data_IF_218803949590
#
_entry.id   IF_218803949590
#
_cell.length_a   1.000
_cell.length_b   1.000
_cell.length_c   1.000
_cell.angle_alpha   90.00
_cell.angle_beta   90.00
_cell.angle_gamma   90.00
#
_symmetry.space_group_name_H-M   'P 1'
#
loop_
_entity.id
_entity.type
_entity.pdbx_description
1 polymer ?
#
# COMPACT_ATOMS: atom_id res chain seq x y z
N UNK A 1 43.51 67.81 23.17
CA UNK A 1 44.52 66.59 22.15
C UNK A 1 43.81 65.39 21.86
N UNK A 2 43.35 65.17 20.96
CA UNK A 2 42.26 64.02 20.49
C UNK A 2 43.38 62.68 20.52
N UNK A 3 43.30 61.37 20.69
CA UNK A 3 43.77 60.36 20.33
C UNK A 3 43.02 59.93 19.23
N UNK A 4 44.02 59.80 17.63
CA UNK A 4 43.91 58.71 16.50
C UNK A 4 43.92 57.36 17.16
N UNK A 5 42.35 56.67 17.41
CA UNK A 5 42.42 55.20 17.41
C UNK A 5 42.40 54.60 16.06
N UNK A 6 43.93 53.92 15.62
CA UNK A 6 44.01 53.28 14.31
C UNK A 6 43.15 51.88 14.61
N UNK A 7 41.67 51.64 13.88
CA UNK A 7 41.36 50.65 13.75
C UNK A 7 41.61 49.75 12.38
N UNK A 8 42.44 48.54 12.69
CA UNK A 8 42.68 47.52 11.30
C UNK A 8 41.50 47.16 10.72
N UNK A 9 41.87 47.41 9.73
CA UNK A 9 40.87 47.14 8.23
C UNK A 9 40.92 45.58 8.42
N UNK A 10 39.77 44.51 8.61
CA UNK A 10 39.40 43.47 8.94
C UNK A 10 39.91 43.10 7.04
N UNK A 11 40.86 42.62 6.56
CA UNK A 11 40.94 41.85 5.22
C UNK A 11 40.35 40.83 5.46
N UNK A 12 38.98 40.96 5.16
CA UNK A 12 38.23 39.43 4.29
C UNK A 12 38.86 39.18 3.30
N UNK A 13 39.62 37.80 2.95
CA UNK A 13 39.59 37.20 2.34
C UNK A 13 38.73 36.15 1.20
N UNK A 14 38.46 36.80 0.23
CA UNK A 14 37.24 35.68 -0.28
C UNK A 14 37.77 34.88 -1.03
N UNK A 15 36.93 33.57 -1.16
CA UNK A 15 37.27 32.43 -2.04
C UNK A 15 37.70 33.04 -3.27
N UNK A 16 38.68 32.27 -3.86
CA UNK A 16 38.97 31.65 -5.69
C UNK A 16 38.08 31.44 -6.50
N UNK A 17 38.33 32.02 -7.42
CA UNK A 17 37.44 30.93 -8.41
C UNK A 17 37.61 29.91 -9.07
N UNK A 18 38.81 29.85 -8.51
CA UNK A 18 40.02 28.05 -8.64
C UNK A 18 39.09 27.28 -7.97
N UNK A 19 39.29 27.48 -6.45
CA UNK A 19 39.20 27.23 -5.24
C UNK A 19 37.68 26.30 -5.59
N UNK A 20 36.38 27.51 -5.87
CA UNK A 20 35.40 27.29 -6.29
C UNK A 20 35.17 26.34 -7.17
N UNK A 21 35.76 25.99 -8.22
CA UNK A 21 35.66 24.85 -9.32
C UNK A 21 35.98 23.68 -8.30
N UNK A 22 37.33 23.41 -8.01
CA UNK A 22 37.36 22.65 -7.57
C UNK A 22 36.75 21.85 -6.39
N UNK A 23 36.04 22.62 -5.34
CA UNK A 23 35.19 22.08 -4.42
C UNK A 23 33.45 21.58 -5.40
N UNK A 24 33.32 22.42 -6.57
CA UNK A 24 32.44 21.89 -7.12
C UNK A 24 32.13 20.88 -7.91
N UNK A 25 33.49 20.67 -8.47
CA UNK A 25 33.93 19.24 -9.18
C UNK A 25 34.21 18.14 -8.56
N UNK A 26 34.93 17.99 -7.08
CA UNK A 26 34.41 17.14 -5.88
C UNK A 26 32.69 16.86 -5.80
N UNK A 27 32.13 18.11 -5.13
CA UNK A 27 30.91 17.72 -4.95
C UNK A 27 29.86 17.11 -5.97
N UNK A 28 29.81 17.56 -7.33
CA UNK A 28 29.45 16.33 -8.71
C UNK A 28 29.53 15.57 -8.74
N UNK A 29 30.77 15.07 -8.98
CA UNK A 29 31.67 13.77 -8.66
C UNK A 29 30.59 12.94 -6.98
N UNK A 30 30.45 13.71 -6.25
CA UNK A 30 30.00 13.03 -5.39
C UNK A 30 28.47 12.91 -5.41
N UNK A 31 27.75 13.69 -6.14
CA UNK A 31 26.32 13.67 -6.46
C UNK A 31 26.06 12.44 -7.36
N UNK A 32 26.63 12.24 -8.36
CA UNK A 32 26.81 11.28 -8.87
C UNK A 32 26.86 10.04 -8.73
N UNK A 33 27.35 9.69 -7.70
CA UNK A 33 27.35 8.13 -7.12
C UNK A 33 26.06 8.28 -6.03
N UNK A 34 26.25 9.05 -5.42
CA UNK A 34 25.02 9.39 -4.32
C UNK A 34 23.58 8.65 -4.87
N UNK A 35 23.20 9.69 -6.04
CA UNK A 35 22.01 10.01 -6.40
C UNK A 35 21.25 8.66 -6.62
N UNK A 36 21.34 7.44 -7.23
CA UNK A 36 20.45 6.17 -8.08
C UNK A 36 20.82 5.67 -6.40
N UNK A 37 21.15 5.37 -5.33
CA UNK A 37 21.52 5.01 -4.28
C UNK A 37 20.06 5.45 -3.46
N UNK A 38 20.14 6.45 -3.55
CA UNK A 38 18.90 7.86 -2.90
C UNK A 38 17.38 6.96 -3.50
N UNK A 39 17.43 6.92 -4.65
CA UNK A 39 16.28 6.67 -5.20
C UNK A 39 16.10 5.34 -5.19
N UNK A 40 16.75 4.05 -5.47
CA UNK A 40 16.59 2.66 -4.13
C UNK A 40 15.85 2.58 -2.96
N UNK A 41 16.33 3.80 -1.91
CA UNK A 41 15.94 3.75 -0.51
C UNK A 41 15.17 4.37 -0.44
N UNK A 42 14.69 5.16 -0.94
CA UNK A 42 13.28 5.56 -1.26
C UNK A 42 12.08 4.83 -1.79
N UNK A 43 12.43 3.74 -2.70
CA UNK A 43 11.27 3.18 -3.49
C UNK A 43 11.37 1.82 -2.27
N UNK A 44 11.96 1.27 -1.80
CA UNK A 44 12.11 0.11 -0.61
C UNK A 44 11.82 1.11 0.96
N UNK A 45 11.82 2.23 0.93
CA UNK A 45 10.80 2.71 2.46
C UNK A 45 9.85 3.13 1.65
N UNK A 46 9.21 3.46 0.68
CA UNK A 46 7.88 3.14 0.57
C UNK A 46 7.01 2.05 0.40
N UNK A 47 8.03 0.94 -0.42
CA UNK A 47 7.25 -0.53 -0.40
C UNK A 47 7.32 -0.95 1.31
N UNK A 48 8.38 -0.74 2.42
CA UNK A 48 8.19 -1.16 3.40
C UNK A 48 7.21 -0.28 4.31
N UNK A 49 6.64 0.88 3.96
CA UNK A 49 5.41 1.61 4.32
C UNK A 49 4.35 0.82 3.90
N UNK A 50 4.04 0.61 2.83
CA UNK A 50 3.10 -0.18 2.16
C UNK A 50 2.82 -1.53 3.03
N UNK A 51 3.76 -1.88 2.98
CA UNK A 51 4.01 -3.34 3.54
C UNK A 51 3.25 -3.00 5.45
N UNK A 52 4.06 -2.25 5.56
CA UNK A 52 2.92 -2.17 7.50
C UNK A 52 1.88 -1.73 7.03
N UNK A 53 1.27 -0.94 6.75
CA UNK A 53 -0.25 -0.70 5.96
C UNK A 53 -1.05 -1.74 6.27
N UNK A 54 -0.38 -2.81 5.03
CA UNK A 54 -1.27 -4.12 4.63
C UNK A 54 -1.33 -5.00 6.20
N UNK A 55 -0.36 -4.90 6.90
CA UNK A 55 -0.58 -5.86 8.31
C UNK A 55 -1.53 -5.23 9.01
N UNK A 56 -1.75 -3.81 8.96
CA UNK A 56 -2.88 -3.15 9.51
C UNK A 56 -4.38 -3.40 9.07
N UNK A 57 -4.13 -2.98 7.65
CA UNK A 57 -5.52 -3.90 7.45
C UNK A 57 -6.02 -4.84 7.39
N UNK A 58 -5.06 -6.11 7.12
CA UNK A 58 -5.35 -7.65 7.62
C UNK A 58 -5.58 -7.64 8.87
N UNK A 59 -5.41 -6.86 10.09
CA UNK A 59 -5.64 -7.05 11.31
C UNK A 59 -7.11 -6.30 11.57
N UNK A 60 -7.17 -4.90 10.79
CA UNK A 60 -8.91 -4.33 10.72
C UNK A 60 -10.08 -5.06 10.54
N UNK A 61 -9.71 -6.14 9.14
CA UNK A 61 -10.56 -6.63 8.81
C UNK A 61 -10.70 -8.36 9.25
N UNK A 62 -9.86 -8.80 10.05
CA UNK A 62 -9.97 -9.72 10.92
C UNK A 62 -10.60 -8.89 12.33
N UNK A 63 -10.62 -7.97 12.97
CA UNK A 63 -11.28 -7.69 13.98
C UNK A 63 -13.13 -7.46 13.45
N UNK A 64 -13.18 -6.79 12.17
CA UNK A 64 -14.18 -6.85 12.10
C UNK A 64 -14.89 -8.30 11.49
N UNK A 65 -14.08 -8.74 11.12
CA UNK A 65 -14.94 -10.43 10.73
C UNK A 65 -15.14 -10.90 12.41
N UNK A 66 -14.21 -10.54 13.04
CA UNK A 66 -14.75 -11.41 14.30
C UNK A 66 -15.86 -10.88 15.22
N UNK A 67 -16.46 -9.60 15.08
CA UNK A 67 -17.60 -8.81 15.45
C UNK A 67 -18.59 -9.42 14.36
N UNK A 68 -18.47 -9.01 13.04
CA UNK A 68 -19.82 -9.59 12.19
C UNK A 68 -20.11 -11.02 12.06
N UNK A 69 -19.10 -11.54 11.73
CA UNK A 69 -19.01 -13.07 11.57
C UNK A 69 -18.19 -13.08 9.90
N UNK A 70 -18.46 -11.83 9.07
CA UNK A 70 -18.34 -11.98 7.65
C UNK A 70 -17.39 -10.66 7.23
N UNK A 71 -16.66 -11.15 6.14
CA UNK A 71 -15.83 -9.55 5.82
C UNK A 71 -16.25 -8.98 4.72
N UNK A 72 -17.45 -9.26 4.23
CA UNK A 72 -18.57 -8.64 3.43
C UNK A 72 -18.96 -7.04 4.08
N UNK A 73 -18.69 -5.91 3.72
CA UNK A 73 -19.51 -4.00 4.29
C UNK A 73 -20.79 -4.38 4.77
N UNK A 74 -20.97 -4.22 5.32
CA UNK A 74 -22.51 -4.23 5.70
C UNK A 74 -23.78 -3.03 4.63
N UNK A 75 -24.42 -3.20 4.28
CA UNK A 75 -24.99 -1.97 3.90
C UNK A 75 -25.75 -1.61 4.86
N UNK A 76 -27.22 -0.52 4.73
CA UNK A 76 -27.77 0.39 5.35
C UNK A 76 -28.49 -0.07 6.88
N UNK A 77 -29.15 -1.22 6.05
CA UNK A 77 -30.07 -2.54 6.55
C UNK A 77 -29.04 -3.31 7.65
N UNK A 78 -28.03 -3.56 7.57
CA UNK A 78 -27.12 -4.36 8.65
C UNK A 78 -26.66 -5.79 7.63
N UNK A 79 -26.53 -5.65 6.53
CA UNK A 79 -27.03 -7.02 6.30
C UNK A 79 -25.90 -7.29 4.81
N UNK A 80 -25.11 -8.22 5.59
CA UNK A 80 -23.79 -8.16 4.48
C UNK A 80 -24.29 -8.31 3.01
N UNK A 81 -23.66 -7.27 2.46
CA UNK A 81 -23.45 -7.27 0.69
C UNK A 81 -22.25 -7.21 -0.27
N UNK A 82 -21.86 -8.26 -0.78
CA UNK A 82 -20.48 -7.90 -2.45
C UNK A 82 -20.35 -6.43 -2.86
N UNK A 83 -18.97 -6.20 -2.35
CA UNK A 83 -18.68 -5.15 -3.34
C UNK A 83 -17.72 -5.13 -3.98
N UNK A 84 -17.66 -4.31 -5.55
CA UNK A 84 -16.83 -4.65 -5.95
C UNK A 84 -15.92 -3.49 -6.07
N UNK A 85 -16.29 -2.28 -6.31
CA UNK A 85 -15.58 -1.19 -5.77
C UNK A 85 -14.34 -0.63 -5.24
N UNK A 86 -14.59 -1.00 -3.76
CA UNK A 86 -13.71 -0.77 -2.91
C UNK A 86 -13.19 0.83 -2.37
N UNK A 87 -14.11 1.31 -3.05
CA UNK A 87 -13.74 2.98 -2.65
C UNK A 87 -13.98 3.46 -1.56
N UNK A 88 -13.33 3.89 -0.56
CA UNK A 88 -13.71 4.93 0.22
C UNK A 88 -14.83 5.55 1.30
N UNK A 89 -14.77 6.77 -0.58
CA UNK A 89 -15.89 7.64 -0.55
C UNK A 89 -17.13 6.70 -0.37
N UNK A 90 -17.59 5.39 -0.86
CA UNK A 90 -18.93 4.58 -1.02
C UNK A 90 -18.95 4.11 0.17
N UNK A 91 -20.11 4.64 1.04
CA UNK A 91 -20.42 4.84 2.51
C UNK A 91 -20.50 2.89 2.52
N UNK A 92 -20.85 1.93 1.85
CA UNK A 92 -21.15 0.28 1.66
C UNK A 92 -19.77 0.03 1.43
N UNK A 93 -18.71 0.24 1.26
CA UNK A 93 -17.33 -0.28 1.14
C UNK A 93 -17.15 -0.76 2.33
N UNK A 94 -16.02 -1.58 2.57
CA UNK A 94 -15.52 -2.44 3.15
C UNK A 94 -14.57 -1.06 4.13
N UNK A 95 -13.60 -0.20 3.09
CA UNK A 95 -12.90 0.50 3.55
C UNK A 95 -13.41 1.97 4.24
N UNK A 96 -14.98 2.22 4.15
CA UNK A 96 -15.85 3.25 4.83
C UNK A 96 -16.16 2.07 5.97
N UNK A 97 -16.39 1.18 5.99
CA UNK A 97 -16.79 0.39 7.13
C UNK A 97 -15.93 -0.10 7.75
N UNK A 98 -14.94 -0.11 7.81
CA UNK A 98 -13.50 -0.64 8.85
C UNK A 98 -13.53 1.08 9.42
N UNK A 99 -13.29 2.47 9.05
CA UNK A 99 -13.40 3.40 9.76
C UNK A 99 -14.62 3.91 10.55
N UNK A 100 -15.22 2.94 10.46
CA UNK A 100 -16.87 3.86 10.52
C UNK A 100 -16.83 3.61 12.25
N UNK A 101 -17.18 4.75 13.04
CA UNK A 101 -17.78 4.23 14.74
C UNK A 101 -18.23 3.91 15.21
N UNK A 102 -18.46 2.99 16.12
CA UNK A 102 -19.73 2.23 16.47
C UNK A 102 -21.03 3.78 16.82
N UNK A 103 -20.87 4.71 17.05
CA UNK A 103 -21.63 5.69 17.45
C UNK A 103 -22.32 5.93 16.28
N UNK A 104 -21.83 5.40 15.30
CA UNK A 104 -22.76 6.22 13.38
C UNK A 104 -24.07 6.03 13.95
N UNK A 105 -24.82 6.87 13.04
CA UNK A 105 -26.41 6.72 13.03
C UNK A 105 -26.90 5.12 11.98
N UNK A 106 -25.76 4.85 11.14
CA UNK A 106 -25.78 3.94 10.61
C UNK A 106 -26.19 2.74 10.95
N UNK A 107 -25.26 2.54 12.38
CA UNK A 107 -25.61 1.52 13.96
C UNK A 107 -26.79 1.44 14.16
N UNK A 108 -27.73 1.07 13.56
CA UNK A 108 -29.12 1.22 14.24
C UNK A 108 -29.21 -0.09 15.47
N UNK A 109 -28.24 -0.66 15.61
CA UNK A 109 -28.54 -2.15 16.49
C UNK A 109 -29.34 -3.28 15.43
N UNK A 110 -29.54 -3.30 14.56
CA UNK A 110 -30.38 -4.08 13.62
C UNK A 110 -29.30 -5.20 12.51
N UNK A 111 -29.85 -6.05 12.68
CA UNK A 111 -28.98 -6.76 11.74
C UNK A 111 -28.03 -7.32 12.29
N UNK A 112 -26.78 -7.44 11.68
CA UNK A 112 -25.37 -7.21 11.85
C UNK A 112 -24.62 -6.07 12.44
N UNK A 113 -25.40 -4.53 12.68
CA UNK A 113 -24.81 -3.54 13.22
C UNK A 113 -24.87 -4.12 14.73
N UNK A 114 -26.36 -4.86 15.74
CA UNK A 114 -26.14 -5.35 16.85
C UNK A 114 -24.53 -5.80 17.46
N UNK A 115 -23.91 -6.12 16.69
CA UNK A 115 -22.46 -6.64 16.61
C UNK A 115 -21.71 -5.53 16.38
N UNK A 116 -21.75 -4.61 15.57
CA UNK A 116 -20.55 -3.93 15.22
C UNK A 116 -20.06 -3.04 16.32
N UNK A 117 -18.76 -2.71 16.54
CA UNK A 117 -17.78 -2.65 17.54
C UNK A 117 -16.90 -1.33 17.07
N UNK A 118 -17.04 -0.79 15.69
CA UNK A 118 -15.59 -0.06 15.07
C UNK A 118 -15.49 1.39 15.97
N UNK A 119 -14.65 2.18 15.47
CA UNK A 119 -13.85 1.81 14.09
C UNK A 119 -12.71 0.83 14.34
N UNK A 120 -12.65 -0.11 13.30
CA UNK A 120 -11.57 -1.19 13.35
C UNK A 120 -9.82 -0.59 12.43
N UNK A 121 -10.05 0.57 12.05
CA UNK A 121 -8.99 1.32 11.50
C UNK A 121 -9.39 2.78 11.33
N UNK A 122 -8.01 3.26 12.00
CA UNK A 122 -8.10 5.17 12.08
C UNK A 122 -8.77 6.04 11.37
N UNK A 123 -7.98 5.27 9.83
CA UNK A 123 -7.97 6.03 8.50
C UNK A 123 -7.65 5.08 7.23
N UNK A 124 -8.96 5.06 6.34
CA UNK A 124 -8.14 4.63 4.91
C UNK A 124 -9.07 5.24 3.66
N UNK A 125 -7.74 6.23 3.33
CA UNK A 125 -8.40 7.00 1.90
C UNK A 125 -8.09 6.63 0.59
N UNK A 126 -8.69 6.47 -0.06
CA UNK A 126 -8.91 5.94 -1.85
C UNK A 126 -7.51 6.68 -2.49
N UNK A 127 -7.85 8.09 -2.08
CA UNK A 127 -6.98 8.99 -3.17
C UNK A 127 -5.07 9.23 -2.44
N UNK A 128 -5.39 8.58 -1.30
CA UNK A 128 -3.99 9.30 -0.86
C UNK A 128 -3.43 7.51 -0.04
N UNK A 129 -2.63 6.84 -1.28
CA UNK A 129 -1.97 6.06 -0.61
C UNK A 129 -0.41 5.42 0.53
N UNK A 130 -0.26 4.65 1.57
CA UNK A 130 0.91 4.98 2.35
C UNK A 130 2.10 4.63 1.29
N UNK A 131 2.84 5.64 0.48
CA UNK A 131 4.02 4.87 -0.31
C UNK A 131 4.28 4.81 -1.61
N UNK A 132 3.34 3.57 -2.10
CA UNK A 132 3.10 3.42 -3.54
C UNK A 132 1.65 3.49 -4.29
N UNK A 133 1.39 3.73 -5.54
CA UNK A 133 0.88 4.26 -5.97
C UNK A 133 0.04 5.24 -5.86
N UNK A 134 -0.92 5.75 -6.74
CA UNK A 134 -1.81 6.62 -7.03
C UNK A 134 -3.31 6.59 -6.16
N UNK A 135 -3.84 5.86 -5.96
CA UNK A 135 -5.11 5.59 -5.88
C UNK A 135 -4.92 4.31 -5.24
N UNK A 136 -5.64 3.95 -3.87
CA UNK A 136 -6.20 2.11 -3.44
C UNK A 136 -7.53 2.12 -3.44
N UNK A 137 -7.66 0.96 -3.14
CA UNK A 137 -9.13 0.41 -2.90
C UNK A 137 -9.05 -0.58 -2.08
N UNK A 138 -10.23 -1.41 -1.43
CA UNK A 138 -10.27 -2.62 -0.83
C UNK A 138 -11.94 -3.05 -0.89
N UNK A 139 -11.83 -3.83 -1.90
CA UNK A 139 -13.32 -4.54 -2.31
C UNK A 139 -12.90 -6.14 -1.68
N UNK A 140 -14.42 -6.50 -1.08
CA UNK A 140 -14.10 -7.89 -0.58
C UNK A 140 -15.17 -8.83 -1.79
N UNK A 141 -14.51 -9.32 -2.48
CA UNK A 141 -15.10 -10.53 -3.49
C UNK A 141 -15.09 -11.55 -3.53
N UNK A 142 -15.79 -12.14 -4.20
CA UNK A 142 -16.08 -13.86 -4.35
C UNK A 142 -14.68 -14.08 -5.19
N UNK A 143 -13.93 -15.41 -4.51
CA UNK A 143 -12.92 -15.97 -5.32
C UNK A 143 -13.11 -16.51 -6.39
N UNK A 144 -12.28 -16.73 -7.76
CA UNK A 144 -12.61 -17.62 -8.60
C UNK A 144 -12.33 -19.43 -7.99
N UNK A 145 -12.88 -20.27 -8.28
CA UNK A 145 -12.86 -21.58 -7.72
C UNK A 145 -11.33 -22.24 -7.87
N UNK A 146 -11.23 -23.06 -6.60
CA UNK A 146 -9.97 -23.69 -6.57
C UNK A 146 -9.15 -24.28 -7.65
N UNK A 147 -8.22 -24.42 -8.13
CA UNK A 147 -8.17 -25.26 -8.95
C UNK A 147 -7.48 -23.78 -10.01
N UNK A 148 -8.79 -22.79 -10.22
CA UNK A 148 -8.80 -22.20 -11.88
C UNK A 148 -7.13 -21.14 -11.47
N UNK A 149 -6.87 -21.06 -12.92
CA UNK A 149 -5.21 -20.52 -12.96
C UNK A 149 -5.45 -19.22 -12.73
N UNK A 150 -4.65 -18.80 -12.41
CA UNK A 150 -4.55 -17.09 -11.50
C UNK A 150 -4.18 -16.41 -13.11
N UNK A 151 -5.15 -15.12 -13.32
CA UNK A 151 -4.57 -14.00 -13.91
C UNK A 151 -4.11 -12.93 -13.18
N UNK A 152 -4.02 -11.83 -14.28
CA UNK A 152 -3.40 -10.51 -13.29
C UNK A 152 -5.16 -9.50 -13.26
N UNK A 153 -6.22 -10.23 -13.65
CA UNK A 153 -7.38 -9.53 -13.17
C UNK A 153 -8.55 -10.65 -12.75
N UNK A 154 -8.09 -11.45 -12.70
CA UNK A 154 -9.05 -12.19 -11.89
C UNK A 154 -8.98 -12.24 -10.44
N UNK A 155 -9.75 -12.93 -9.32
CA UNK A 155 -9.58 -13.21 -7.89
C UNK A 155 -9.28 -14.37 -7.45
N UNK A 156 -8.08 -14.63 -7.80
CA UNK A 156 -7.28 -15.80 -8.06
C UNK A 156 -6.49 -15.58 -7.07
N UNK A 157 -5.82 -16.41 -6.10
CA UNK A 157 -4.50 -16.31 -5.38
C UNK A 157 -3.43 -17.85 -5.08
N UNK A 158 -2.78 -17.67 -5.90
CA UNK A 158 -1.69 -18.67 -5.61
C UNK A 158 -0.99 -18.05 -4.76
N UNK A 159 -1.35 -19.11 -3.54
CA UNK A 159 -0.68 -18.24 -1.95
C UNK A 159 0.38 -18.97 -1.70
N UNK A 160 0.16 -20.65 -2.34
CA UNK A 160 1.46 -21.06 -2.07
C UNK A 160 2.73 -20.93 -3.17
N UNK A 161 2.71 -20.08 -4.12
CA UNK A 161 3.22 -20.16 -5.51
C UNK A 161 3.83 -21.15 -6.32
N UNK A 162 3.07 -22.44 -6.23
CA UNK A 162 3.79 -23.54 -6.93
C UNK A 162 2.72 -23.88 -8.41
N UNK A 163 1.62 -23.73 -8.59
CA UNK A 163 0.73 -24.31 -9.84
C UNK A 163 0.44 -22.52 -11.05
N UNK A 164 0.65 -21.84 -10.00
CA UNK A 164 -0.13 -20.98 -10.83
C UNK A 164 -1.49 -20.52 -10.96
N UNK A 165 -2.25 -21.83 -10.03
CA UNK A 165 -3.29 -21.73 -9.58
C UNK A 165 -4.16 -21.16 -8.35
N UNK A 166 -5.58 -20.86 -8.33
CA UNK A 166 -6.08 -20.16 -6.94
C UNK A 166 -6.21 -21.69 -6.24
N UNK A 167 -5.49 -20.93 -5.08
CA UNK A 167 -5.35 -21.99 -3.26
C UNK A 167 -6.91 -21.74 -2.48
N UNK A 168 -7.31 -20.94 -2.81
CA UNK A 168 -8.66 -20.62 -2.33
C UNK A 168 -9.96 -21.71 -2.61
N UNK A 169 -10.43 -21.69 -1.82
CA UNK A 169 -11.55 -22.79 -1.60
C UNK A 169 -12.83 -22.32 -2.27
N UNK A 170 -13.58 -22.68 -3.01
CA UNK A 170 -14.56 -22.55 -4.26
C UNK A 170 -15.89 -21.75 -3.08
N UNK A 171 -15.83 -20.56 -3.34
CA UNK A 171 -17.05 -19.68 -2.90
C UNK A 171 -16.27 -18.82 -1.82
N UNK A 172 -14.62 -18.85 -1.49
CA UNK A 172 -14.34 -17.96 -0.75
C UNK A 172 -14.56 -16.49 -1.04
N UNK A 173 -14.46 -15.77 -0.13
CA UNK A 173 -14.88 -14.36 0.28
C UNK A 173 -13.02 -13.82 -0.02
N UNK A 174 -12.72 -12.70 -0.15
CA UNK A 174 -11.67 -12.70 -0.38
C UNK A 174 -11.52 -10.88 -0.20
N UNK A 175 -11.03 -10.20 1.09
CA UNK A 175 -10.51 -8.62 1.26
C UNK A 175 -9.22 -9.07 0.51
N UNK A 176 -9.19 -7.68 -0.11
CA UNK A 176 -7.48 -7.22 -0.64
C UNK A 176 -7.52 -6.11 -0.66
N UNK A 177 -6.49 -5.70 -1.11
CA UNK A 177 -6.16 -3.91 -1.39
C UNK A 177 -5.69 -3.76 -3.07
N UNK A 178 -6.66 -3.14 -3.87
CA UNK A 178 -6.17 -2.83 -4.95
C UNK A 178 -4.83 -1.17 -4.78
N UNK A 179 -3.90 -1.34 -5.60
CA UNK A 179 -3.31 -0.06 -5.76
C UNK A 179 -2.64 0.24 -7.02
N UNK A 180 -3.66 1.51 -8.00
CA UNK A 180 -2.81 1.69 -8.94
C UNK A 180 -2.38 2.86 -9.58
N UNK A 181 -1.78 2.62 -10.54
CA UNK A 181 -0.73 3.94 -10.87
C UNK A 181 1.04 3.11 -10.01
N UNK A 182 1.09 2.10 -10.12
CA UNK A 182 2.09 1.25 -9.29
C UNK A 182 3.33 1.23 -10.30
N UNK A 183 4.62 1.44 -10.37
CA UNK A 183 5.41 1.32 -11.50
C UNK A 183 6.35 -0.41 -11.44
N UNK A 184 6.67 -0.92 -12.46
CA UNK A 184 7.31 -1.87 -12.29
C UNK A 184 8.56 -2.07 -11.26
N UNK A 185 8.88 -1.17 -11.11
CA UNK A 185 10.38 -1.05 -9.82
C UNK A 185 9.96 -1.33 -8.45
N UNK A 186 8.61 -0.19 -8.22
CA UNK A 186 7.84 -0.01 -7.43
C UNK A 186 7.43 -1.59 -6.96
N UNK A 187 6.60 -2.46 -7.69
CA UNK A 187 6.19 -3.60 -7.59
C UNK A 187 7.29 -4.59 -7.31
N UNK A 188 8.51 -5.03 -7.87
CA UNK A 188 9.81 -5.13 -7.64
C UNK A 188 9.77 -5.62 -6.43
N UNK A 189 10.09 -4.06 -5.66
CA UNK A 189 10.41 -3.59 -4.34
C UNK A 189 9.27 -4.23 -3.09
N UNK A 190 7.99 -4.15 -3.15
CA UNK A 190 7.29 -4.25 -2.16
C UNK A 190 7.05 -6.17 -2.33
N UNK A 191 6.88 -6.52 -3.62
CA UNK A 191 7.19 -8.04 -3.69
C UNK A 191 8.17 -8.42 -2.65
N UNK A 192 9.38 -8.43 -3.12
CA UNK A 192 10.64 -8.47 -2.15
C UNK A 192 10.17 -8.35 -1.17
N UNK A 193 9.71 -7.81 -0.50
CA UNK A 193 9.42 -7.29 1.29
C UNK A 193 7.98 -8.74 1.63
N UNK A 194 6.86 -8.84 0.73
CA UNK A 194 5.87 -9.25 1.26
C UNK A 194 6.06 -10.41 0.84
N UNK A 195 6.29 -11.22 -0.41
CA UNK A 195 6.81 -12.64 -1.25
C UNK A 195 7.43 -12.51 -1.09
N UNK A 196 8.72 -12.75 -0.81
CA UNK A 196 10.26 -12.75 -0.66
C UNK A 196 10.73 -14.43 -1.31
N UNK A 197 10.71 -14.86 -2.31
CA UNK A 197 11.62 -16.29 -3.19
C UNK A 197 9.89 -16.76 -4.10
N UNK A 198 8.67 -16.43 -4.25
CA UNK A 198 7.90 -16.54 -4.62
C UNK A 198 7.60 -16.49 -6.18
N UNK A 199 7.91 -17.22 -6.99
CA UNK A 199 7.87 -17.46 -8.77
C UNK A 199 9.31 -17.40 -9.01
N UNK A 200 10.02 -17.86 -9.79
CA UNK A 200 11.25 -17.30 -10.59
C UNK A 200 11.74 -16.66 -11.65
N UNK A 201 10.15 -16.48 -12.11
CA UNK A 201 10.57 -15.52 -13.78
C UNK A 201 9.67 -13.87 -12.72
N UNK A 202 9.99 -13.53 -13.67
CA UNK A 202 9.01 -11.58 -13.32
C UNK A 202 7.35 -12.23 -14.06
N UNK A 203 7.21 -13.57 -14.85
CA UNK A 203 5.83 -13.37 -15.26
C UNK A 203 4.97 -14.56 -14.05
N UNK A 204 5.99 -14.88 -13.51
CA UNK A 204 5.51 -15.82 -11.93
C UNK A 204 4.80 -15.00 -10.92
N UNK A 205 5.86 -14.19 -10.74
CA UNK A 205 6.53 -12.96 -10.04
C UNK A 205 4.70 -12.12 -9.74
N UNK A 206 4.26 -11.74 -10.80
CA UNK A 206 3.39 -10.76 -11.58
C UNK A 206 2.21 -11.52 -11.23
N UNK A 207 1.62 -12.82 -11.25
CA UNK A 207 0.78 -13.65 -10.68
C UNK A 207 0.45 -14.83 -9.72
N UNK A 208 1.58 -15.38 -8.88
CA UNK A 208 1.61 -16.04 -7.74
C UNK A 208 1.86 -15.07 -6.44
N UNK A 209 1.59 -15.69 -5.22
CA UNK A 209 1.97 -14.71 -4.10
C UNK A 209 0.63 -14.03 -3.35
N UNK A 210 0.88 -13.98 -2.21
CA UNK A 210 -0.26 -12.60 -1.86
C UNK A 210 0.20 -11.65 -2.76
N UNK A 211 0.69 -10.93 -3.74
CA UNK A 211 0.82 -9.85 -4.21
C UNK A 211 0.80 -10.37 -5.58
N UNK A 212 -0.05 -9.53 -6.41
CA UNK A 212 -0.59 -9.91 -7.94
C UNK A 212 -0.17 -8.43 -8.60
N UNK A 213 0.43 -8.48 -9.60
CA UNK A 213 0.65 -7.12 -10.84
C UNK A 213 -0.18 -7.26 -12.54
N UNK A 214 -0.36 -6.25 -12.48
CA UNK A 214 -0.98 -6.32 -14.17
C UNK A 214 0.13 -5.15 -14.43
N UNK A 215 1.56 -4.87 -15.50
CA UNK A 215 1.58 -4.27 -16.25
C UNK A 215 0.99 -3.23 -17.36
N UNK A 216 0.03 -4.04 -17.58
CA UNK A 216 -1.05 -3.53 -18.68
C UNK A 216 -2.31 -2.17 -18.37
N UNK A 217 -2.25 -1.99 -16.41
CA UNK A 217 -2.81 -0.75 -16.22
C UNK A 217 -2.04 -0.33 -15.26
N UNK A 218 -0.86 -0.68 -14.32
CA UNK A 218 0.01 -0.18 -13.35
C UNK A 218 -0.63 -0.53 -12.27
N UNK A 219 -1.39 -1.54 -12.13
CA UNK A 219 -2.36 -2.41 -10.94
C UNK A 219 -1.94 -3.58 -10.08
N UNK A 220 -1.64 -3.18 -8.97
CA UNK A 220 -1.13 -4.04 -7.89
C UNK A 220 -2.02 -4.24 -7.19
N UNK A 221 -1.87 -5.77 -6.83
CA UNK A 221 -3.32 -6.49 -5.89
C UNK A 221 -2.79 -7.04 -4.67
N UNK A 222 -2.43 -6.72 -3.76
CA UNK A 222 -2.30 -7.39 -1.99
C UNK A 222 -3.46 -8.33 -1.19
N UNK A 223 -3.48 -9.35 -1.35
CA UNK A 223 -4.47 -10.52 -0.49
C UNK A 223 -3.61 -10.31 1.05
N UNK A 224 -5.34 -9.92 1.76
CA UNK A 224 -5.28 -9.43 2.75
C UNK A 224 -5.92 -10.36 4.02
N UNK A 225 -6.88 -11.05 3.15
CA UNK A 225 -7.70 -12.08 4.07
C UNK A 225 -8.85 -12.71 3.65
N UNK A 226 -9.27 -14.13 3.84
CA UNK A 226 -10.25 -14.69 3.15
C UNK A 226 -11.15 -15.52 4.36
N UNK A 227 -12.49 -15.84 4.03
CA UNK A 227 -13.42 -16.56 4.93
C UNK A 227 -14.30 -17.64 3.84
#
# INVERSE_FOLDING_TARGET
MPKTLFRPLHHSQGFTLVEMIGVLAIIAILIALLLPKIFTLIASSKASSMAAAVRTYETAVAKYYGDIGTIWPLNAAGTPAQETGGNSATVTSLGARLTLDASDPLNTGTNQWSRFRGPYLEKFNTNTPPGLGTTMYMPAQTAVALGTATTGTNVGWDLKGDDGNSDLPTGARVAYLRVDGVSDTEFNEIDGVIDAGIGASITERQLRGRVKYNPGNDRMYIYLTHQ
#
